data_IF_770973418652
#
_entry.id   IF_770973418652
#
_cell.length_a   1.000
_cell.length_b   1.000
_cell.length_c   1.000
_cell.angle_alpha   90.00
_cell.angle_beta   90.00
_cell.angle_gamma   90.00
#
_symmetry.space_group_name_H-M   'P 1'
#
loop_
_entity.id
_entity.type
_entity.pdbx_description
1 polymer ?
#
# COMPACT_ATOMS: atom_id res chain seq x y z
N UNK A 1 -26.46 -9.05 3.73
CA UNK A 1 -26.09 -8.84 2.60
C UNK A 1 -24.62 -7.87 3.12
N UNK A 2 -24.70 -6.86 4.25
CA UNK A 2 -23.68 -6.28 4.97
C UNK A 2 -22.47 -6.99 5.19
N UNK A 3 -22.07 -7.72 5.76
CA UNK A 3 -21.26 -9.06 6.12
C UNK A 3 -20.48 -9.60 5.03
N UNK A 4 -20.80 -9.32 3.51
CA UNK A 4 -20.16 -9.85 2.51
C UNK A 4 -19.48 -8.67 1.94
N UNK A 5 -19.75 -7.31 2.03
CA UNK A 5 -19.31 -6.38 1.62
C UNK A 5 -18.32 -6.03 2.79
N UNK A 6 -18.30 -6.19 3.66
CA UNK A 6 -17.62 -5.82 4.79
C UNK A 6 -16.17 -6.93 4.85
N UNK A 7 -16.61 -8.34 3.96
CA UNK A 7 -15.66 -9.10 4.09
C UNK A 7 -15.24 -8.39 2.43
N UNK A 8 -15.07 -8.52 1.22
CA UNK A 8 -14.58 -7.89 0.45
C UNK A 8 -13.80 -6.63 0.60
N UNK A 9 -14.51 -6.05 1.63
CA UNK A 9 -13.17 -4.50 1.92
C UNK A 9 -12.03 -5.22 2.46
N UNK A 10 -12.12 -5.91 3.62
CA UNK A 10 -11.43 -6.34 4.46
C UNK A 10 -10.34 -6.74 3.31
N UNK A 11 -10.76 -8.05 2.49
CA UNK A 11 -9.73 -9.07 1.69
C UNK A 11 -9.18 -7.87 0.94
N UNK A 12 -9.92 -6.99 -0.08
CA UNK A 12 -9.17 -6.24 -0.98
C UNK A 12 -8.30 -5.24 -0.31
N UNK A 13 -8.19 -5.09 1.24
CA UNK A 13 -7.36 -4.04 1.93
C UNK A 13 -6.04 -5.06 1.97
N UNK A 14 -6.55 -6.07 2.88
CA UNK A 14 -5.38 -6.90 2.81
C UNK A 14 -4.37 -7.78 2.07
N UNK A 15 -5.13 -7.44 0.74
CA UNK A 15 -4.16 -7.81 -0.58
C UNK A 15 -3.28 -6.57 -1.03
N UNK A 16 -4.04 -5.15 -1.11
CA UNK A 16 -3.45 -4.31 -1.34
C UNK A 16 -1.99 -4.12 -0.44
N UNK A 17 -2.49 -4.28 1.37
CA UNK A 17 -1.17 -4.62 2.25
C UNK A 17 -0.06 -5.24 2.14
N UNK A 18 -0.55 -6.40 2.13
CA UNK A 18 0.38 -7.42 1.77
C UNK A 18 1.49 -7.35 0.37
N UNK A 19 0.82 -6.39 -0.50
CA UNK A 19 1.38 -6.02 -1.61
C UNK A 19 2.89 -5.25 -1.45
N UNK A 20 2.36 -3.86 -0.78
CA UNK A 20 3.44 -3.37 0.37
C UNK A 20 4.47 -3.75 1.08
N UNK A 21 4.17 -4.89 1.51
CA UNK A 21 5.17 -5.48 2.41
C UNK A 21 5.96 -6.63 1.58
N UNK A 22 5.21 -7.62 0.68
CA UNK A 22 6.72 -7.76 -0.42
C UNK A 22 6.99 -6.84 -0.82
N UNK A 23 6.69 -5.65 -1.39
CA UNK A 23 7.24 -4.71 -2.34
C UNK A 23 8.04 -4.20 -0.91
N UNK A 24 8.09 -3.59 -0.06
CA UNK A 24 9.46 -3.52 1.17
C UNK A 24 10.03 -4.53 1.53
N UNK A 25 10.06 -5.72 1.83
CA UNK A 25 10.69 -6.66 1.21
C UNK A 25 11.73 -7.02 0.74
N UNK A 26 11.40 -6.84 -0.77
CA UNK A 26 11.74 -7.09 -1.86
C UNK A 26 13.01 -5.97 -2.24
N UNK A 27 12.62 -4.82 -1.31
CA UNK A 27 13.88 -3.29 -2.05
C UNK A 27 14.94 -3.91 -1.16
N UNK A 28 15.01 -4.41 -0.49
CA UNK A 28 16.54 -4.69 -0.07
C UNK A 28 17.03 -5.90 -0.82
N UNK A 29 16.65 -6.75 -1.77
CA UNK A 29 16.81 -7.76 -2.54
C UNK A 29 16.53 -7.62 -3.69
N UNK A 30 16.29 -6.15 -4.50
CA UNK A 30 16.14 -5.69 -5.67
C UNK A 30 17.08 -5.24 -6.34
N UNK A 31 18.59 -4.72 -5.75
CA UNK A 31 19.89 -4.81 -6.04
C UNK A 31 20.23 -4.50 -7.45
N UNK A 32 19.53 -5.75 -8.26
CA UNK A 32 19.44 -5.71 -9.78
C UNK A 32 18.32 -5.95 -10.48
N UNK A 33 17.90 -4.79 -10.95
CA UNK A 33 16.78 -4.42 -12.10
C UNK A 33 16.54 -5.70 -12.71
N UNK A 34 17.62 -6.27 -13.52
CA UNK A 34 17.41 -7.47 -14.30
C UNK A 34 17.26 -9.01 -14.05
N UNK A 35 17.43 -9.00 -12.55
CA UNK A 35 16.74 -10.76 -11.76
C UNK A 35 15.63 -10.38 -11.84
N UNK A 36 14.99 -11.89 -11.67
CA UNK A 36 13.94 -12.55 -11.59
C UNK A 36 13.33 -11.57 -10.12
N UNK A 37 13.80 -11.18 -9.27
CA UNK A 37 13.33 -10.13 -7.99
C UNK A 37 13.01 -9.01 -8.56
N UNK A 38 14.27 -8.16 -9.15
CA UNK A 38 14.13 -6.63 -9.90
C UNK A 38 12.92 -6.85 -10.30
N UNK A 39 12.71 -7.60 -11.41
CA UNK A 39 11.43 -7.77 -12.42
C UNK A 39 10.22 -7.65 -11.46
N UNK A 40 9.65 -8.52 -10.28
CA UNK A 40 8.70 -8.47 -9.72
C UNK A 40 8.73 -7.43 -9.04
N UNK A 41 9.61 -6.74 -8.21
CA UNK A 41 9.98 -5.55 -7.15
C UNK A 41 9.52 -4.31 -8.44
N UNK A 42 9.45 -4.35 -9.83
CA UNK A 42 9.25 -3.41 -10.64
C UNK A 42 7.78 -3.46 -10.70
N UNK A 43 7.16 -4.92 -11.23
CA UNK A 43 5.73 -4.95 -11.10
C UNK A 43 4.92 -4.89 -10.31
N UNK A 44 4.95 -4.74 -8.93
CA UNK A 44 4.95 -4.40 -7.43
C UNK A 44 4.67 -3.06 -7.52
N UNK A 45 6.10 -1.75 -7.30
CA UNK A 45 5.72 -0.86 -7.71
C UNK A 45 5.18 0.12 -8.61
N UNK A 46 4.99 -0.73 -9.64
CA UNK A 46 4.10 -0.16 -10.64
C UNK A 46 2.41 -0.18 -10.14
N UNK A 47 2.45 -1.43 -9.97
CA UNK A 47 0.73 -1.42 -9.02
C UNK A 47 0.34 -0.36 -7.53
N UNK A 48 2.10 -0.52 -7.15
CA UNK A 48 1.48 -0.15 -5.84
C UNK A 48 1.57 1.78 -5.60
N UNK A 49 2.02 2.23 -6.74
CA UNK A 49 2.79 4.08 -7.18
C UNK A 49 1.27 4.20 -7.36
N UNK A 50 0.37 3.86 -7.79
CA UNK A 50 -1.08 5.22 -7.81
C UNK A 50 -1.44 5.60 -6.32
N UNK A 51 -0.87 4.07 -5.45
CA UNK A 51 -1.23 4.39 -3.70
C UNK A 51 0.28 4.95 -3.25
N UNK A 52 1.47 4.72 -3.31
CA UNK A 52 2.28 4.98 -2.98
C UNK A 52 2.81 6.28 -3.06
N UNK A 53 2.66 6.87 -4.57
CA UNK A 53 3.11 8.34 -5.15
C UNK A 53 2.84 9.07 -4.51
N UNK A 54 0.95 9.51 -4.00
CA UNK A 54 0.32 10.24 -3.25
C UNK A 54 0.98 10.51 -1.97
N UNK A 55 1.10 9.03 -1.14
CA UNK A 55 1.87 9.35 0.44
C UNK A 55 3.37 10.13 0.13
N UNK A 56 4.15 9.33 -1.11
CA UNK A 56 5.17 10.15 -1.18
C UNK A 56 5.00 11.86 -1.24
N UNK A 57 4.58 12.19 -2.44
CA UNK A 57 4.44 13.67 -2.13
C UNK A 57 3.77 14.43 -0.78
N UNK A 58 3.03 14.02 0.01
CA UNK A 58 2.68 14.17 1.01
C UNK A 58 3.89 14.34 2.02
N UNK A 59 5.05 13.51 1.86
CA UNK A 59 5.96 13.56 2.85
C UNK A 59 7.51 14.26 2.35
N UNK A 60 6.53 14.32 0.84
CA UNK A 60 7.87 15.48 0.31
C UNK A 60 7.53 17.01 0.94
N UNK A 61 6.38 17.22 0.71
CA UNK A 61 5.53 18.64 1.27
C UNK A 61 5.74 18.97 2.62
N UNK A 62 5.95 17.50 3.60
CA UNK A 62 6.50 17.67 4.65
C UNK A 62 7.65 17.96 5.39
N UNK A 63 8.78 18.14 3.87
CA UNK A 63 10.10 18.24 4.10
C UNK A 63 10.42 17.10 5.21
N UNK A 64 10.01 15.86 4.68
CA UNK A 64 10.57 14.73 5.77
C UNK A 64 11.23 13.60 4.17
N UNK A 65 12.66 13.81 4.71
CA UNK A 65 13.54 13.16 3.98
C UNK A 65 12.94 11.49 3.97
N UNK A 66 12.77 11.11 3.10
CA UNK A 66 12.62 9.42 3.11
C UNK A 66 13.41 8.81 2.47
N UNK A 67 14.61 8.90 2.88
CA UNK A 67 16.48 8.33 2.65
C UNK A 67 15.81 6.92 1.75
N UNK A 68 16.81 5.89 2.11
CA UNK A 68 16.49 4.70 1.48
C UNK A 68 15.82 3.48 1.72
N UNK A 69 14.62 4.28 2.83
CA UNK A 69 13.59 3.18 3.22
C UNK A 69 12.48 4.60 2.78
N UNK A 70 11.88 3.74 2.02
CA UNK A 70 9.93 4.83 1.25
C UNK A 70 9.37 4.12 2.55
N UNK A 71 9.47 5.23 3.62
CA UNK A 71 8.44 5.49 4.57
C UNK A 71 6.88 5.86 3.84
N UNK A 72 7.17 6.46 2.69
CA UNK A 72 5.89 6.45 1.73
C UNK A 72 4.52 5.01 1.59
N UNK A 73 5.89 4.04 2.04
CA UNK A 73 4.95 2.76 1.94
C UNK A 73 4.27 1.86 3.51
N UNK A 74 4.71 2.30 4.51
CA UNK A 74 4.35 2.44 5.81
C UNK A 74 3.30 3.60 5.57
N UNK A 75 3.34 4.94 5.44
CA UNK A 75 2.48 5.83 5.04
C UNK A 75 1.09 5.34 4.48
N UNK A 76 1.46 4.25 3.37
CA UNK A 76 0.49 3.75 2.38
C UNK A 76 -0.43 2.89 3.09
N UNK A 77 0.51 1.74 4.35
CA UNK A 77 0.02 0.65 4.70
C UNK A 77 -1.09 1.38 6.00
N UNK A 78 -1.05 2.41 6.51
CA UNK A 78 -1.85 2.95 7.20
C UNK A 78 -2.87 3.59 6.62
N UNK A 79 -2.74 5.05 5.90
CA UNK A 79 -3.95 4.72 4.74
C UNK A 79 -4.73 3.98 4.55
N UNK A 80 -4.71 2.85 3.78
CA UNK A 80 -5.21 1.55 3.44
C UNK A 80 -6.49 1.28 4.66
N UNK A 81 -5.83 0.86 6.04
CA UNK A 81 -6.32 0.79 6.72
C UNK A 81 -7.54 1.65 7.34
N UNK A 82 -6.71 2.90 7.44
CA UNK A 82 -7.65 4.18 7.88
C UNK A 82 -9.10 4.05 6.97
N UNK A 83 -8.85 3.84 5.66
CA UNK A 83 -10.04 3.77 4.51
C UNK A 83 -10.79 2.76 4.44
N UNK A 84 -10.10 1.15 4.82
CA UNK A 84 -10.99 0.35 4.40
C UNK A 84 -11.67 -0.01 6.21
N UNK A 85 -11.15 0.60 6.94
CA UNK A 85 -12.26 1.20 8.32
C UNK A 85 -12.88 2.09 8.15
N UNK A 86 -13.01 3.08 7.80
CA UNK A 86 -13.70 4.72 7.04
C UNK A 86 -15.18 3.62 6.08
N UNK A 87 -14.82 2.62 5.38
CA UNK A 87 -15.94 2.07 4.61
C UNK A 87 -16.31 1.26 4.90
N UNK A 88 -15.95 0.15 6.23
CA UNK A 88 -16.43 -0.86 6.75
C UNK A 88 -17.81 0.56 7.97
N UNK A 89 -17.30 1.44 8.12
CA UNK A 89 -18.18 1.80 9.26
C UNK A 89 -18.95 2.90 8.44
N UNK A 90 -19.14 3.15 7.13
CA UNK A 90 -20.06 3.23 6.40
C UNK A 90 -20.94 2.88 5.86
N UNK A 91 -20.76 0.83 5.56
CA UNK A 91 -21.38 0.63 5.17
C UNK A 91 -22.17 -0.08 6.48
N UNK A 92 -21.90 -0.19 7.59
CA UNK A 92 -22.52 -0.18 8.88
C UNK A 92 -23.27 1.12 9.10
N UNK A 93 -23.53 1.61 9.03
CA UNK A 93 -24.48 3.01 9.23
C UNK A 93 -25.58 2.81 7.77
N UNK A 94 -25.17 2.86 7.00
CA UNK A 94 -26.25 2.90 5.98
C UNK A 94 -26.70 1.81 5.47
N UNK A 95 -26.75 0.46 6.08
CA UNK A 95 -27.13 -0.86 5.39
C UNK A 95 -27.48 -1.08 7.16
#
# INVERSE_FOLDING_TARGET
MAIVLIRAIYWFAQILTMALVVRALLSWFATNPYSAVGKIYQFLTKLTEPIVNPCRQLLYKLNINTGMLDFSVLLAFFLIEIVANLLVKLVLIVL
#
